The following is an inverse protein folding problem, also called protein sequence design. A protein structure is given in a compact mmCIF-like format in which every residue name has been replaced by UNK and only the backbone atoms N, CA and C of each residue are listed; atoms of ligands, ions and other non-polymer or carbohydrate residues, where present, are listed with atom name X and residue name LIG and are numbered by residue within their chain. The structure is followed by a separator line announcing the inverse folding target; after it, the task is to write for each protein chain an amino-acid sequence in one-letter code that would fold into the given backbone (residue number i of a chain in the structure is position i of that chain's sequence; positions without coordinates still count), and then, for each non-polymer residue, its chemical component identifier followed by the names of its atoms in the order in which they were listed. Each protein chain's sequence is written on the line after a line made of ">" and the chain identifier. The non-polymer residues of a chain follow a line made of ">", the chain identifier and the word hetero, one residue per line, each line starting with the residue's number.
data_IF_718171068709
#
_entry.id   IF_718171068709
#
_cell.length_a   1.000
_cell.length_b   1.000
_cell.length_c   1.000
_cell.angle_alpha   90.00
_cell.angle_beta   90.00
_cell.angle_gamma   90.00
#
_symmetry.space_group_name_H-M   'P 1'
#
loop_
_entity.id
_entity.type
_entity.pdbx_description
1 polymer ?
#
# COMPACT_ATOMS: atom_id res chain seq x y z
N UNK A 1 -9.22 -18.28 -5.23
CA UNK A 1 -7.79 -17.63 -4.20
C UNK A 1 -8.62 -16.30 -3.77
N UNK A 2 -8.77 -16.21 -2.51
CA UNK A 2 -9.16 -14.67 -1.92
C UNK A 2 -7.98 -14.96 -0.73
N UNK A 3 -6.60 -14.50 -1.02
CA UNK A 3 -5.31 -14.37 -0.11
C UNK A 3 -4.41 -13.31 -0.64
N UNK A 4 -3.08 -13.58 -0.01
CA UNK A 4 -2.17 -12.78 -0.45
C UNK A 4 -1.46 -12.74 -1.75
N UNK A 5 -1.42 -13.85 -2.31
CA UNK A 5 -1.23 -14.15 -3.97
C UNK A 5 -1.77 -13.54 -4.41
N UNK A 6 -3.04 -12.98 -4.23
CA UNK A 6 -4.10 -12.39 -5.12
C UNK A 6 -3.81 -10.75 -5.52
N UNK A 7 -2.98 -10.13 -4.09
CA UNK A 7 -2.78 -8.69 -4.01
C UNK A 7 -2.51 -7.65 -5.04
N UNK A 8 -1.17 -8.35 -5.94
CA UNK A 8 -0.84 -7.47 -6.80
C UNK A 8 -1.59 -7.59 -8.03
N UNK A 9 -2.60 -9.29 -8.58
CA UNK A 9 -3.64 -8.64 -9.41
C UNK A 9 -4.51 -7.68 -9.07
N UNK A 10 -5.12 -7.98 -8.05
CA UNK A 10 -6.30 -7.50 -7.46
C UNK A 10 -5.85 -5.80 -8.15
N UNK A 11 -5.05 -5.63 -7.41
CA UNK A 11 -4.16 -3.79 -7.79
C UNK A 11 -4.42 -3.43 -9.29
N UNK A 12 -3.46 -4.41 -10.06
CA UNK A 12 -3.59 -4.30 -11.64
C UNK A 12 -5.04 -3.91 -12.06
N UNK A 13 -5.49 -5.29 -11.96
CA UNK A 13 -7.19 -5.76 -12.42
C UNK A 13 -8.00 -4.40 -12.10
N UNK A 14 -8.11 -4.09 -10.75
CA UNK A 14 -9.02 -2.58 -10.51
C UNK A 14 -8.83 -2.05 -11.36
N UNK A 15 -7.17 -1.14 -11.17
CA UNK A 15 -6.77 -0.13 -11.97
C UNK A 15 -7.34 0.01 -13.61
N UNK A 16 -6.75 -1.33 -14.24
CA UNK A 16 -7.17 -1.42 -15.67
C UNK A 16 -8.78 -1.37 -15.50
N UNK A 17 -9.65 -1.89 -15.05
CA UNK A 17 -11.28 -2.09 -14.72
C UNK A 17 -11.76 -0.39 -15.11
N UNK A 18 -11.17 0.34 -13.67
CA UNK A 18 -11.57 1.21 -13.14
C UNK A 18 -11.35 2.27 -14.64
N UNK A 19 -9.95 2.32 -15.10
CA UNK A 19 -9.75 3.05 -16.46
C UNK A 19 -10.57 2.85 -17.28
N UNK A 20 -10.73 1.68 -17.79
CA UNK A 20 -11.83 1.06 -18.74
C UNK A 20 -13.02 1.94 -19.06
N UNK A 21 -14.00 1.16 -17.09
CA UNK A 21 -14.95 2.24 -17.19
C UNK A 21 -15.06 3.75 -17.40
N UNK A 22 -13.73 4.38 -17.00
CA UNK A 22 -13.62 6.15 -16.95
C UNK A 22 -13.94 6.28 -18.38
N UNK A 23 -12.90 5.55 -19.07
CA UNK A 23 -12.77 5.86 -20.36
C UNK A 23 -14.32 5.89 -21.64
N UNK A 24 -14.87 4.38 -21.11
CA UNK A 24 -16.31 4.34 -21.68
C UNK A 24 -17.34 5.37 -21.25
N UNK A 25 -17.05 5.71 -20.28
CA UNK A 25 -18.42 6.43 -19.36
C UNK A 25 -18.23 7.86 -19.98
N UNK A 26 -16.86 8.42 -19.97
CA UNK A 26 -16.07 9.46 -20.30
C UNK A 26 -16.62 10.12 -21.97
N UNK A 27 -16.48 8.35 -22.38
CA UNK A 27 -17.29 8.98 -24.27
C UNK A 27 -18.79 8.92 -24.36
N UNK A 28 -19.48 9.21 -23.26
CA UNK A 28 -20.93 9.44 -23.52
C UNK A 28 -21.04 7.72 -24.25
N UNK A 29 -20.44 6.37 -24.51
CA UNK A 29 -21.32 5.34 -24.73
C UNK A 29 -21.37 4.55 -23.39
N UNK A 30 -23.36 4.98 -23.01
CA UNK A 30 -23.79 4.98 -22.39
C UNK A 30 -25.63 4.62 -22.41
N UNK A 31 -26.46 3.85 -21.74
CA UNK A 31 -27.62 3.97 -21.72
C UNK A 31 -28.69 4.95 -21.15
N UNK A 32 -28.93 5.85 -21.91
CA UNK A 32 -29.69 6.72 -21.05
C UNK A 32 -30.95 6.65 -21.00
N UNK A 33 -31.83 6.64 -19.66
CA UNK A 33 -33.39 6.39 -19.88
C UNK A 33 -34.09 7.82 -19.53
N UNK A 34 -35.15 7.48 -19.80
CA UNK A 34 -35.77 9.24 -19.91
C UNK A 34 -36.43 9.23 -18.39
N UNK A 35 -36.41 10.61 -18.60
CA UNK A 35 -36.58 11.76 -16.96
C UNK A 35 -38.35 11.00 -15.92
N UNK A 36 -38.82 10.39 -16.72
CA UNK A 36 -40.02 9.29 -15.66
C UNK A 36 -39.37 8.07 -14.92
N UNK A 37 -38.05 7.69 -14.89
CA UNK A 37 -36.93 6.60 -14.34
C UNK A 37 -36.83 6.57 -13.44
N UNK A 38 -37.00 6.00 -12.59
CA UNK A 38 -36.43 5.58 -11.02
C UNK A 38 -34.76 5.82 -11.13
N UNK A 39 -34.24 6.65 -10.52
CA UNK A 39 -32.55 7.32 -10.21
C UNK A 39 -31.44 5.88 -9.77
N UNK A 40 -32.31 4.98 -9.56
CA UNK A 40 -31.45 3.42 -9.24
C UNK A 40 -31.66 2.90 -10.44
N UNK A 41 -32.67 2.52 -11.30
CA UNK A 41 -32.70 1.76 -12.72
C UNK A 41 -31.70 2.60 -13.47
N UNK A 42 -31.98 4.04 -13.77
CA UNK A 42 -31.19 4.65 -14.97
C UNK A 42 -29.51 5.05 -14.38
N UNK A 43 -29.30 4.67 -12.98
CA UNK A 43 -27.76 4.36 -12.63
C UNK A 43 -27.08 3.05 -13.26
N UNK A 44 -28.14 2.18 -13.06
CA UNK A 44 -27.23 0.71 -13.46
C UNK A 44 -27.34 0.73 -15.43
N UNK A 45 -28.39 0.74 -15.56
CA UNK A 45 -28.06 1.22 -17.29
C UNK A 45 -27.13 1.95 -17.82
N UNK A 46 -26.91 2.88 -17.00
CA UNK A 46 -25.86 3.99 -17.33
C UNK A 46 -24.13 3.24 -17.18
N UNK A 47 -24.44 2.37 -15.69
CA UNK A 47 -23.30 1.40 -15.67
C UNK A 47 -22.94 0.31 -17.27
N UNK A 48 -23.71 -0.30 -17.24
CA UNK A 48 -24.30 -1.25 -18.33
C UNK A 48 -22.95 -1.80 -19.04
N UNK A 49 -23.03 -0.75 -20.37
CA UNK A 49 -22.03 -0.57 -21.19
C UNK A 49 -20.70 -0.71 -20.42
N UNK A 50 -20.33 0.42 -20.02
CA UNK A 50 -18.87 0.37 -19.32
C UNK A 50 -18.27 -0.56 -18.49
N UNK A 51 -19.41 -1.48 -17.89
CA UNK A 51 -19.45 -2.82 -17.38
C UNK A 51 -18.95 -4.17 -18.31
N UNK A 52 -19.85 -3.89 -18.92
CA UNK A 52 -19.59 -4.86 -19.98
C UNK A 52 -18.65 -4.76 -20.79
N UNK A 53 -18.08 -3.69 -21.18
CA UNK A 53 -16.32 -3.32 -21.76
C UNK A 53 -15.65 -3.86 -21.16
N UNK A 54 -15.44 -3.65 -19.48
CA UNK A 54 -14.53 -4.28 -19.05
C UNK A 54 -14.54 -5.33 -18.40
N UNK A 55 -15.51 -6.51 -18.34
CA UNK A 55 -15.68 -8.03 -18.42
C UNK A 55 -15.44 -8.17 -19.67
N UNK A 56 -15.81 -8.07 -21.19
CA UNK A 56 -15.12 -8.02 -22.38
C UNK A 56 -13.42 -8.02 -22.13
N UNK A 57 -12.67 -7.08 -21.70
CA UNK A 57 -11.49 -6.99 -21.79
C UNK A 57 -10.51 -7.77 -20.97
N UNK A 58 -11.28 -7.72 -20.08
CA UNK A 58 -10.74 -8.52 -18.67
C UNK A 58 -10.81 -10.44 -19.17
N UNK A 59 -11.63 -10.66 -19.88
CA UNK A 59 -11.73 -12.24 -20.37
C UNK A 59 -10.91 -12.11 -21.42
N UNK A 60 -10.82 -11.10 -22.29
CA UNK A 60 -9.88 -11.22 -23.49
C UNK A 60 -8.04 -11.34 -23.09
N UNK A 61 -8.24 -10.44 -22.00
CA UNK A 61 -6.87 -10.78 -21.52
C UNK A 61 -6.22 -12.10 -20.89
N UNK A 62 -7.60 -12.26 -20.11
CA UNK A 62 -7.37 -13.70 -19.41
C UNK A 62 -6.57 -15.00 -20.60
N UNK A 63 -7.36 -15.15 -21.58
CA UNK A 63 -7.76 -15.74 -22.88
C UNK A 63 -6.40 -15.58 -23.15
N UNK A 64 -5.86 -14.24 -23.69
CA UNK A 64 -4.53 -13.70 -24.21
C UNK A 64 -3.09 -14.66 -23.38
N UNK A 65 -3.52 -14.45 -22.18
CA UNK A 65 -2.28 -15.04 -20.77
C UNK A 65 -2.66 -16.62 -20.90
N UNK A 66 -3.53 -17.39 -21.42
CA UNK A 66 -3.90 -18.83 -21.30
C UNK A 66 -2.95 -18.87 -22.27
N UNK A 67 -3.46 -18.58 -23.40
CA UNK A 67 -2.31 -18.83 -24.89
C UNK A 67 -1.19 -18.25 -24.79
N UNK A 68 -0.40 -18.04 -23.76
CA UNK A 68 0.89 -17.74 -23.27
C UNK A 68 1.49 -18.41 -22.38
N UNK A 69 3.09 -18.55 -22.36
CA UNK A 69 3.70 -19.35 -21.64
C UNK A 69 3.90 -19.02 -20.26
N UNK A 70 3.02 -17.95 -19.60
CA UNK A 70 2.54 -18.16 -18.20
C UNK A 70 1.30 -18.61 -17.92
N UNK A 71 0.53 -18.91 -19.09
CA UNK A 71 -0.35 -19.94 -18.45
C UNK A 71 -1.90 -19.35 -17.60
N UNK A 72 -1.44 -18.55 -16.81
CA UNK A 72 -2.52 -17.89 -16.00
C UNK A 72 -2.15 -16.27 -15.44
N UNK A 73 -2.92 -15.69 -15.36
CA UNK A 73 -2.55 -14.22 -14.51
C UNK A 73 -2.54 -13.79 -13.54
N UNK A 74 -2.45 -14.67 -12.86
CA UNK A 74 -1.78 -14.83 -11.59
C UNK A 74 -0.46 -14.78 -11.35
N UNK A 75 0.10 -16.17 -11.88
CA UNK A 75 1.43 -16.38 -12.88
C UNK A 75 2.40 -15.44 -13.33
N UNK A 76 1.62 -14.24 -14.51
CA UNK A 76 2.05 -13.64 -15.13
C UNK A 76 2.43 -12.60 -14.19
N UNK A 77 1.70 -12.03 -13.45
CA UNK A 77 1.68 -10.70 -12.46
C UNK A 77 2.46 -11.04 -11.25
N UNK A 78 2.45 -12.05 -10.58
CA UNK A 78 3.52 -12.75 -9.64
C UNK A 78 4.58 -12.60 -10.44
N UNK A 79 5.03 -13.37 -11.41
CA UNK A 79 6.49 -13.44 -12.08
C UNK A 79 6.46 -12.01 -12.75
N UNK A 80 6.45 -11.23 -13.10
CA UNK A 80 6.32 -9.12 -14.02
C UNK A 80 6.40 -8.40 -12.40
N UNK A 81 5.83 -8.57 -11.59
CA UNK A 81 5.47 -7.55 -10.62
C UNK A 81 6.00 -7.85 -9.63
N UNK A 82 5.37 -9.14 -9.11
CA UNK A 82 5.59 -10.04 -7.89
C UNK A 82 7.27 -9.81 -7.47
N UNK A 83 7.34 -10.40 -7.86
CA UNK A 83 9.11 -10.95 -8.10
C UNK A 83 10.27 -9.98 -7.88
N UNK A 84 10.22 -8.82 -8.78
CA UNK A 84 11.13 -7.96 -8.44
C UNK A 84 10.33 -6.77 -7.45
N UNK A 85 9.16 -6.58 -7.26
CA UNK A 85 8.80 -6.17 -6.07
C UNK A 85 8.95 -6.87 -4.74
N UNK A 86 9.70 -8.07 -4.62
CA UNK A 86 10.14 -9.05 -3.51
C UNK A 86 11.30 -8.56 -3.53
N UNK A 87 12.31 -8.22 -4.51
CA UNK A 87 13.42 -8.02 -4.36
C UNK A 87 13.67 -6.35 -3.52
N UNK A 88 12.81 -5.70 -4.00
CA UNK A 88 12.75 -4.40 -3.30
C UNK A 88 11.99 -4.08 -1.91
N UNK A 89 10.98 -4.93 -1.73
CA UNK A 89 10.92 -4.43 -0.49
C UNK A 89 10.64 -6.10 0.42
N UNK A 90 11.83 -6.98 0.53
CA UNK A 90 11.55 -8.16 0.65
C UNK A 90 12.78 -8.45 1.41
N UNK A 91 13.95 -7.72 0.51
CA UNK A 91 15.39 -8.04 1.08
C UNK A 91 16.11 -6.72 1.84
N UNK A 92 17.00 -7.01 3.00
CA UNK A 92 17.52 -5.62 3.42
C UNK A 92 18.09 -4.66 2.63
N UNK A 93 18.81 -4.47 1.50
CA UNK A 93 19.22 -3.47 0.74
C UNK A 93 18.10 -2.85 0.06
N UNK A 94 17.36 -3.48 -0.25
CA UNK A 94 15.71 -3.24 -0.41
C UNK A 94 15.10 -2.37 0.45
N UNK A 95 14.90 -2.72 1.97
CA UNK A 95 14.60 -1.77 3.05
C UNK A 95 15.59 -0.84 3.43
N UNK A 96 16.68 -0.83 2.99
CA UNK A 96 17.48 0.42 3.63
C UNK A 96 17.37 1.32 2.92
N UNK A 97 17.24 1.22 1.21
CA UNK A 97 16.98 1.93 0.21
C UNK A 97 15.74 2.85 0.65
N UNK A 98 15.07 1.81 0.74
CA UNK A 98 13.36 2.43 1.34
C UNK A 98 13.14 3.24 2.58
N UNK A 99 13.60 2.80 3.72
CA UNK A 99 13.65 3.80 4.96
C UNK A 99 14.78 5.10 4.59
N UNK A 100 15.66 5.05 4.07
CA UNK A 100 16.56 6.52 3.13
C UNK A 100 15.36 7.00 2.46
N UNK A 101 15.12 6.78 1.89
CA UNK A 101 13.83 7.74 0.66
C UNK A 101 12.66 7.73 1.49
N UNK A 102 12.05 7.18 2.98
CA UNK A 102 11.41 7.39 3.37
C UNK A 102 11.88 9.24 4.05
N UNK A 103 13.36 8.85 5.01
CA UNK A 103 13.93 9.73 5.65
C UNK A 103 14.25 11.46 4.54
N UNK A 104 14.31 11.10 3.20
CA UNK A 104 14.13 11.68 2.17
C UNK A 104 13.21 12.56 2.47
N UNK A 105 12.34 12.12 1.73
CA UNK A 105 10.73 12.77 1.22
C UNK A 105 9.99 13.08 2.41
N UNK A 106 10.37 13.05 4.24
CA UNK A 106 10.25 13.67 5.39
C UNK A 106 10.82 15.26 5.28
N UNK A 107 12.19 15.06 5.34
CA UNK A 107 12.74 16.35 5.44
C UNK A 107 12.67 17.23 4.10
N UNK A 108 11.68 16.90 3.21
CA UNK A 108 11.35 17.90 1.96
C UNK A 108 9.81 17.88 2.62
N UNK A 109 9.03 17.56 3.75
CA UNK A 109 7.96 17.91 4.43
C UNK A 109 7.12 17.32 3.33
N UNK A 110 7.11 15.95 2.41
CA UNK A 110 6.33 14.83 2.14
C UNK A 110 6.07 13.89 3.48
N UNK A 111 4.81 13.44 3.26
CA UNK A 111 5.02 11.95 4.03
C UNK A 111 5.29 10.67 3.48
N UNK A 112 6.67 10.55 3.51
CA UNK A 112 7.06 9.73 3.34
C UNK A 112 7.03 8.33 3.25
N UNK A 113 6.09 7.89 4.42
CA UNK A 113 5.75 6.44 5.05
C UNK A 113 4.60 6.45 3.76
N UNK A 114 3.45 7.16 3.62
CA UNK A 114 2.03 7.18 2.78
C UNK A 114 2.74 6.90 1.06
N UNK A 115 3.98 7.81 0.93
CA UNK A 115 4.61 7.36 -0.46
C UNK A 115 4.95 6.72 -0.97
N UNK A 116 6.24 5.73 0.11
CA UNK A 116 7.02 4.79 -0.35
C UNK A 116 6.32 3.03 0.07
N UNK A 117 5.39 3.22 0.97
CA UNK A 117 4.79 2.31 1.86
C UNK A 117 3.89 1.68 0.97
N UNK A 118 3.33 2.66 -0.53
CA UNK A 118 2.26 2.57 -1.50
C UNK A 118 2.59 0.98 -2.24
N UNK A 119 4.13 0.98 -2.77
CA UNK A 119 4.45 -0.06 -3.06
C UNK A 119 5.41 -1.40 -2.55
N UNK A 120 5.64 -1.07 -0.79
CA UNK A 120 6.35 -1.68 0.12
C UNK A 120 5.00 -3.12 0.52
N UNK A 121 4.13 -2.30 0.78
CA UNK A 121 3.45 -3.14 1.89
C UNK A 121 2.03 -4.36 1.47
N UNK A 122 1.88 -4.15 0.08
CA UNK A 122 1.61 -5.58 -0.98
C UNK A 122 2.59 -6.56 -0.44
N UNK A 123 3.77 -6.19 -0.47
CA UNK A 123 5.25 -7.51 -0.44
C UNK A 123 5.22 -7.92 0.96
N UNK A 124 5.15 -6.93 2.11
CA UNK A 124 4.87 -7.08 3.69
C UNK A 124 4.33 -8.20 4.06
N UNK A 125 2.55 -7.66 3.52
CA UNK A 125 1.36 -8.47 3.52
C UNK A 125 1.60 -9.75 3.01
N UNK A 126 2.15 -9.75 1.67
CA UNK A 126 2.21 -11.34 1.43
C UNK A 126 3.61 -12.43 2.09
N UNK A 127 4.27 -11.61 3.06
CA UNK A 127 5.44 -12.72 3.42
C UNK A 127 4.79 -12.62 4.95
N UNK A 128 4.09 -11.71 5.06
CA UNK A 128 3.02 -11.53 6.53
C UNK A 128 2.24 -13.52 6.56
N UNK A 129 1.42 -13.11 5.34
CA UNK A 129 0.31 -14.45 5.46
C UNK A 129 1.17 -15.81 5.04
N UNK A 130 2.57 -15.66 4.45
CA UNK A 130 3.62 -16.81 4.28
C UNK A 130 4.14 -17.17 5.31
N UNK A 131 4.41 -16.20 6.54
CA UNK A 131 4.69 -16.42 8.22
C UNK A 131 3.40 -16.89 8.26
N UNK A 132 2.63 -16.45 8.61
CA UNK A 132 1.19 -17.24 9.58
C UNK A 132 0.73 -18.32 8.90
N UNK A 133 1.02 -18.73 7.33
CA UNK A 133 0.76 -20.43 7.51
C UNK A 133 1.71 -21.29 8.17
N UNK A 134 3.60 -20.84 8.06
CA UNK A 134 4.60 -21.65 8.43
C UNK A 134 4.51 -21.34 9.77
N UNK A 135 3.81 -20.29 10.57
CA UNK A 135 3.56 -20.31 11.95
C UNK A 135 2.35 -21.49 12.52
N UNK A 136 1.41 -21.39 11.30
CA UNK A 136 0.26 -23.01 11.68
C UNK A 136 1.04 -24.20 11.50
N UNK A 137 2.02 -24.38 10.74
CA UNK A 137 2.39 -25.37 10.15
C UNK A 137 3.34 -25.98 11.40
N UNK A 138 3.66 -25.34 12.58
CA UNK A 138 5.09 -25.39 13.38
C UNK A 138 5.84 -25.09 12.87
N UNK A 139 6.49 -24.62 11.59
CA UNK A 139 7.32 -24.74 10.64
C UNK A 139 8.34 -23.09 10.94
N UNK A 140 9.54 -22.86 10.81
CA UNK A 140 9.81 -21.65 10.95
C UNK A 140 9.40 -20.50 9.41
N UNK A 141 9.56 -19.56 10.74
CA UNK A 141 9.11 -18.56 9.39
C UNK A 141 9.91 -18.29 8.05
N UNK A 142 9.74 -17.74 7.03
CA UNK A 142 9.96 -17.72 5.67
C UNK A 142 11.01 -16.71 5.73
N UNK A 143 10.40 -15.17 5.98
CA UNK A 143 10.34 -14.12 5.64
C UNK A 143 10.46 -13.08 7.02
N UNK A 144 11.68 -12.27 6.98
CA UNK A 144 12.29 -11.43 8.02
C UNK A 144 11.47 -10.11 7.55
N UNK A 145 11.30 -9.49 6.49
CA UNK A 145 10.96 -8.23 5.90
C UNK A 145 9.41 -8.63 6.14
N UNK A 146 8.64 -8.60 7.28
CA UNK A 146 7.23 -8.56 7.17
C UNK A 146 6.82 -7.40 7.48
N UNK A 147 5.31 -7.07 7.31
CA UNK A 147 4.44 -5.74 7.87
C UNK A 147 4.42 -5.94 9.66
N UNK A 148 5.07 -6.80 10.09
CA UNK A 148 5.25 -7.38 11.77
C UNK A 148 6.67 -6.09 11.95
N UNK A 149 7.78 -6.07 10.89
CA UNK A 149 8.84 -5.40 11.06
C UNK A 149 8.63 -3.87 11.25
N UNK A 150 7.14 -3.32 10.78
CA UNK A 150 6.87 -1.75 11.29
C UNK A 150 6.58 -1.77 12.90
N UNK A 151 6.18 -2.54 13.55
CA UNK A 151 6.11 -2.44 15.10
C UNK A 151 7.38 -2.70 15.80
N UNK A 152 8.24 -2.89 15.14
CA UNK A 152 9.60 -2.95 15.82
C UNK A 152 10.49 -2.12 15.37
N UNK A 153 10.63 -1.88 13.91
CA UNK A 153 11.86 -0.90 13.10
C UNK A 153 11.30 0.76 13.64
N UNK A 154 10.24 0.90 13.46
CA UNK A 154 9.71 2.66 13.99
C UNK A 154 8.46 2.93 14.83
N UNK A 155 9.51 2.67 16.76
CA UNK A 155 8.88 3.13 17.60
C UNK A 155 8.71 4.80 17.63
N UNK A 156 7.19 5.62 17.71
CA UNK A 156 7.07 6.33 17.67
C UNK A 156 6.72 7.35 16.36
N UNK A 157 6.47 6.15 15.24
CA UNK A 157 6.33 6.82 14.13
C UNK A 157 7.27 6.49 12.74
N UNK A 158 7.74 7.53 12.08
CA UNK A 158 8.63 7.42 11.33
C UNK A 158 9.62 7.68 11.83
N UNK A 159 10.98 6.58 12.47
CA UNK A 159 12.34 6.48 12.90
C UNK A 159 11.75 6.02 14.11
N UNK A 160 12.87 5.94 15.27
CA UNK A 160 12.74 5.92 16.37
C UNK A 160 12.47 6.92 17.17
N UNK A 161 11.70 7.59 16.76
CA UNK A 161 11.04 8.86 17.59
C UNK A 161 10.55 8.88 18.83
N UNK A 162 10.55 7.78 19.43
CA UNK A 162 9.86 7.47 20.59
C UNK A 162 10.85 7.60 21.80
N UNK A 163 12.38 7.12 21.30
CA UNK A 163 13.77 7.46 21.78
C UNK A 163 13.84 8.59 21.81
N UNK A 164 13.43 9.67 20.90
CA UNK A 164 14.00 10.94 21.08
C UNK A 164 13.10 11.61 21.88
N UNK A 165 11.95 11.78 21.62
CA UNK A 165 11.06 11.99 22.95
C UNK A 165 11.15 11.97 24.03
N UNK A 166 11.46 10.68 24.65
CA UNK A 166 11.85 10.33 25.96
C UNK A 166 13.14 10.99 26.13
N UNK A 167 13.98 11.18 25.64
CA UNK A 167 15.73 11.97 25.93
C UNK A 167 15.08 13.05 26.03
N UNK A 168 14.09 13.74 24.69
CA UNK A 168 13.68 15.41 25.38
C UNK A 168 13.17 15.73 26.88
N UNK A 169 12.26 14.62 27.30
CA UNK A 169 11.25 14.97 28.30
C UNK A 169 12.39 14.73 29.55
N UNK A 170 13.36 13.66 29.38
CA UNK A 170 13.71 13.36 31.02
C UNK A 170 15.15 14.09 30.62
N UNK A 171 16.02 14.47 29.54
CA UNK A 171 17.45 14.96 29.98
C UNK A 171 17.56 16.45 28.77
N UNK A 172 16.56 16.88 28.18
CA UNK A 172 16.86 18.24 27.44
C UNK A 172 16.81 19.72 28.66
N UNK A 173 17.96 19.90 28.27
CA UNK A 173 17.84 21.21 28.76
C UNK A 173 17.31 22.67 28.12
N UNK A 174 16.98 22.44 26.67
CA UNK A 174 16.36 23.52 26.36
C UNK A 174 14.80 23.26 26.63
N UNK A 175 14.31 24.81 27.06
CA UNK A 175 12.86 24.97 27.33
C UNK A 175 11.97 24.43 26.34
N UNK A 176 12.28 24.59 25.40
CA UNK A 176 11.69 25.09 24.02
C UNK A 176 11.69 23.32 23.40
N UNK A 177 12.78 22.26 23.61
CA UNK A 177 12.47 21.05 23.23
C UNK A 177 11.69 20.25 24.35
N UNK A 178 11.97 20.61 25.79
CA UNK A 178 11.35 20.10 26.65
C UNK A 178 9.79 20.49 26.45
N UNK A 179 8.89 21.33 26.27
CA UNK A 179 7.78 21.75 25.85
C UNK A 179 7.30 20.79 24.38
N UNK A 180 8.23 20.57 23.59
CA UNK A 180 7.77 20.35 22.18
C UNK A 180 7.97 18.69 22.35
N UNK A 181 8.67 18.33 23.65
CA UNK A 181 8.64 16.37 23.66
C UNK A 181 7.47 16.13 24.61
N UNK A 182 6.62 17.16 25.36
CA UNK A 182 5.23 17.48 26.12
C UNK A 182 4.42 17.12 24.74
N UNK A 183 4.69 18.12 23.60
CA UNK A 183 3.57 17.91 23.00
C UNK A 183 3.09 16.96 21.99
N UNK A 184 4.44 16.64 21.70
CA UNK A 184 4.62 15.31 21.07
C UNK A 184 4.79 13.92 21.53
N UNK A 185 4.77 13.84 23.30
CA UNK A 185 4.45 12.53 22.96
C UNK A 185 3.34 11.67 23.74
N UNK A 186 1.84 12.27 23.45
CA UNK A 186 0.80 11.28 23.25
C UNK A 186 0.89 10.57 22.19
N UNK A 187 1.55 11.90 20.89
CA UNK A 187 1.23 11.16 19.37
C UNK A 187 2.77 10.06 19.46
N UNK A 188 3.50 10.22 19.93
CA UNK A 188 4.64 9.02 19.91
C UNK A 188 4.28 7.78 20.06
N UNK A 189 3.81 7.98 21.48
CA UNK A 189 2.98 6.70 21.95
C UNK A 189 2.30 5.76 21.27
N UNK A 190 1.38 6.29 20.20
CA UNK A 190 0.72 5.95 19.55
C UNK A 190 1.23 6.01 17.85
N UNK A 191 2.28 5.94 17.89
CA UNK A 191 3.21 6.17 16.36
C UNK A 191 2.90 7.37 15.64
N UNK A 192 2.29 8.65 16.06
CA UNK A 192 2.33 9.60 15.46
C UNK A 192 3.20 10.64 15.23
N UNK A 193 4.24 10.71 14.25
CA UNK A 193 5.56 11.64 14.28
C UNK A 193 5.34 12.94 13.89
N UNK A 194 4.48 12.98 13.43
CA UNK A 194 4.22 15.20 12.89
C UNK A 194 4.29 16.11 13.58
N UNK A 195 3.80 15.96 14.90
CA UNK A 195 4.26 17.03 16.33
C UNK A 195 5.49 17.31 16.55
N UNK A 196 6.47 15.98 16.15
CA UNK A 196 7.94 16.28 16.06
C UNK A 196 8.51 16.42 15.00
N UNK A 197 8.17 15.77 14.11
CA UNK A 197 9.08 15.79 12.33
C UNK A 197 8.32 17.67 12.42
N UNK A 198 7.80 18.04 12.25
CA UNK A 198 7.40 19.16 12.32
C UNK A 198 7.36 20.71 13.34
N UNK A 199 7.78 20.14 13.75
CA UNK A 199 7.79 20.61 15.22
C UNK A 199 9.46 20.73 15.54
N UNK A 200 10.18 20.19 15.37
CA UNK A 200 11.79 20.30 15.33
C UNK A 200 12.18 21.12 14.71
N UNK A 201 11.97 21.32 13.24
CA UNK A 201 12.31 22.05 12.06
C UNK A 201 13.87 22.00 12.03
N UNK A 202 14.54 21.43 11.63
CA UNK A 202 15.58 21.59 10.97
C UNK A 202 16.01 22.17 9.98
#
# INVERSE_FOLDING_TARGET
>A
MVGSQGLFVAIVISLLSTEIYRLVASRNLVIRMPDGVPPAVAKSFLALIPGFCVLAVVLALRLAVEASPFGDINSMIATLIGIPMHHVGGTLPGMIISVILIGILWTLGLHGDAIVLVFIQPVWLSNMSENLTAFQTVSDPAYHYSAVLRSVDCPGGTGALLGLVIFMLLRSRSQQMKQLGKIAAPGALFNISEPMVFGIRW
#
